data_IF_952909424175
#
_entry.id   IF_952909424175
#
_cell.length_a   1.000
_cell.length_b   1.000
_cell.length_c   1.000
_cell.angle_alpha   90.00
_cell.angle_beta   90.00
_cell.angle_gamma   90.00
#
_symmetry.space_group_name_H-M   'P 1'
#
loop_
_entity.id
_entity.type
_entity.pdbx_description
1 polymer ?
#
# COMPACT_ATOMS: atom_id res chain seq x y z
N UNK A 1 13.83 20.02 3.03
CA UNK A 1 14.84 18.87 2.79
C UNK A 1 13.54 17.81 2.76
N UNK A 2 13.36 17.21 3.71
CA UNK A 2 11.97 16.36 4.06
C UNK A 2 11.14 15.91 3.11
N UNK A 3 10.15 17.11 2.16
CA UNK A 3 9.70 17.18 1.17
C UNK A 3 10.20 16.50 0.19
N UNK A 4 11.25 16.87 -0.23
CA UNK A 4 11.95 16.79 -1.34
C UNK A 4 12.15 15.18 -1.29
N UNK A 5 12.98 14.52 -0.16
CA UNK A 5 13.27 12.95 0.26
C UNK A 5 12.31 12.03 -0.05
N UNK A 6 10.90 12.65 0.56
CA UNK A 6 9.79 12.37 0.84
C UNK A 6 9.42 11.97 -0.88
N UNK A 7 9.35 12.68 -1.60
CA UNK A 7 8.47 13.11 -2.79
C UNK A 7 9.94 11.70 -3.73
N UNK A 8 10.69 11.68 -3.78
CA UNK A 8 11.96 11.32 -4.48
C UNK A 8 11.75 9.50 -4.42
N UNK A 9 11.81 9.13 -2.27
CA UNK A 9 11.16 7.85 -2.21
C UNK A 9 9.77 7.05 -2.52
N UNK A 10 8.86 8.18 -2.74
CA UNK A 10 7.66 7.93 -3.08
C UNK A 10 7.68 7.95 -4.64
N UNK A 11 8.39 8.59 -5.42
CA UNK A 11 8.72 8.52 -6.99
C UNK A 11 9.61 7.19 -7.37
N UNK A 12 9.86 6.66 -6.75
CA UNK A 12 10.50 5.09 -6.71
C UNK A 12 9.37 4.09 -6.21
N UNK A 13 9.09 4.22 -5.44
CA UNK A 13 7.71 3.43 -4.81
C UNK A 13 6.31 3.05 -5.73
N UNK A 14 6.36 4.36 -6.74
CA UNK A 14 5.22 4.09 -7.66
C UNK A 14 5.79 3.56 -9.27
N UNK A 15 6.79 3.87 -9.24
CA UNK A 15 7.83 3.47 -10.21
C UNK A 15 7.83 2.24 -10.35
N UNK A 16 8.42 1.36 -9.39
CA UNK A 16 8.11 -0.36 -8.92
C UNK A 16 6.67 -0.74 -8.91
N UNK A 17 5.54 -0.19 -8.46
CA UNK A 17 4.16 -0.96 -8.54
C UNK A 17 4.07 -0.57 -9.98
N UNK A 18 4.05 0.99 -10.73
CA UNK A 18 3.38 0.72 -11.86
C UNK A 18 4.07 -0.24 -13.29
N UNK A 19 5.46 -0.84 -12.69
CA UNK A 19 5.72 -1.69 -13.65
C UNK A 19 5.15 -3.25 -13.36
N UNK A 20 4.73 -3.48 -12.05
CA UNK A 20 3.80 -4.29 -11.82
C UNK A 20 2.51 -4.26 -12.31
N UNK A 21 1.93 -2.88 -12.24
CA UNK A 21 0.73 -3.10 -13.51
C UNK A 21 0.84 -3.09 -14.42
N UNK A 22 1.72 -2.27 -15.81
CA UNK A 22 2.15 -2.92 -16.39
C UNK A 22 2.29 -4.45 -16.95
N UNK A 23 2.56 -5.12 -15.81
CA UNK A 23 2.65 -6.63 -16.01
C UNK A 23 1.55 -7.58 -16.21
N UNK A 24 0.97 -6.85 -15.49
CA UNK A 24 -0.90 -7.26 -15.04
C UNK A 24 -1.56 -6.85 -16.28
N UNK A 25 -1.62 -5.41 -16.93
CA UNK A 25 -1.91 -5.27 -17.95
C UNK A 25 -1.58 -5.89 -19.41
N UNK A 26 -0.59 -6.20 -19.77
CA UNK A 26 0.05 -7.11 -20.39
C UNK A 26 -0.35 -8.61 -20.53
N UNK A 27 -1.03 -8.99 -19.08
CA UNK A 27 -1.80 -10.07 -19.02
C UNK A 27 -3.39 -9.67 -19.41
N UNK A 28 -3.71 -9.01 -18.93
CA UNK A 28 -4.96 -8.53 -18.90
C UNK A 28 -5.39 -6.84 -19.28
N UNK A 29 -5.44 -6.87 -20.32
CA UNK A 29 -5.33 -5.87 -21.16
C UNK A 29 -6.37 -4.73 -20.95
N UNK A 30 -7.77 -5.10 -20.02
CA UNK A 30 -8.85 -4.45 -19.90
C UNK A 30 -8.28 -3.50 -18.59
N UNK A 31 -7.51 -4.02 -18.04
CA UNK A 31 -7.17 -3.96 -16.74
C UNK A 31 -6.46 -2.20 -17.20
N UNK A 32 -6.06 -1.89 -18.14
CA UNK A 32 -5.33 -0.25 -18.34
C UNK A 32 -6.98 0.47 -18.36
N UNK A 33 -7.80 0.33 -18.97
CA UNK A 33 -8.93 0.92 -18.13
C UNK A 33 -9.48 1.35 -16.66
N UNK A 34 -9.01 0.33 -15.86
CA UNK A 34 -8.99 0.33 -14.53
C UNK A 34 -7.68 1.26 -13.96
N UNK A 35 -6.66 1.33 -14.55
CA UNK A 35 -5.63 2.25 -14.40
C UNK A 35 -5.89 3.68 -14.91
N UNK A 36 -6.51 3.74 -15.61
CA UNK A 36 -6.64 5.25 -16.68
C UNK A 36 -7.88 6.05 -15.92
N UNK A 37 -8.98 4.95 -15.61
CA UNK A 37 -9.95 5.35 -14.21
C UNK A 37 -9.35 5.60 -13.32
N UNK A 38 -8.68 4.74 -12.11
CA UNK A 38 -7.49 5.25 -10.82
C UNK A 38 -7.14 7.06 -11.11
N UNK A 39 -6.18 6.66 -12.28
CA UNK A 39 -5.57 8.03 -12.45
C UNK A 39 -6.69 9.63 -12.69
N UNK A 40 -7.42 8.99 -13.59
CA UNK A 40 -8.55 10.66 -13.72
C UNK A 40 -8.95 10.80 -12.08
N UNK A 41 -8.97 9.77 -11.43
CA UNK A 41 -9.86 9.90 -9.96
C UNK A 41 -8.81 10.89 -9.25
N UNK A 42 -7.53 10.85 -9.23
CA UNK A 42 -6.30 11.61 -9.14
C UNK A 42 -6.37 12.72 -9.12
N UNK A 43 -6.29 13.36 -10.41
CA UNK A 43 -6.07 13.91 -11.62
C UNK A 43 -7.44 14.49 -11.41
N UNK A 44 -8.51 14.80 -10.90
CA UNK A 44 -9.96 15.86 -10.53
C UNK A 44 -9.48 15.46 -9.14
N UNK A 45 -9.49 14.65 -8.21
CA UNK A 45 -9.15 15.39 -7.15
C UNK A 45 -7.89 16.61 -6.69
N UNK A 46 -7.14 16.28 -7.33
CA UNK A 46 -5.72 17.40 -7.88
C UNK A 46 -6.26 18.96 -8.50
N UNK A 47 -7.17 18.59 -9.21
CA UNK A 47 -7.29 20.22 -9.47
C UNK A 47 -8.70 20.64 -8.96
N UNK A 48 -9.34 20.07 -7.77
CA UNK A 48 -10.38 20.97 -7.43
C UNK A 48 -10.01 21.22 -5.73
N UNK A 49 -8.97 20.61 -5.05
CA UNK A 49 -8.71 20.95 -4.28
C UNK A 49 -7.42 21.84 -3.77
N UNK A 50 -7.45 22.19 -3.10
CA UNK A 50 -5.86 23.19 -3.02
C UNK A 50 -4.79 22.35 -2.21
N UNK A 51 -3.64 22.94 -1.82
CA UNK A 51 -2.35 22.68 -1.42
C UNK A 51 -2.54 22.22 0.12
N UNK A 52 -3.40 22.96 0.62
CA UNK A 52 -4.02 22.44 2.30
C UNK A 52 -4.69 21.36 2.13
N UNK A 53 -5.47 21.29 1.48
CA UNK A 53 -6.06 19.43 1.40
C UNK A 53 -5.34 18.77 1.28
N UNK A 54 -4.42 18.85 0.21
CA UNK A 54 -3.55 17.62 -0.49
C UNK A 54 -2.25 16.81 0.50
N UNK A 55 -1.85 18.58 1.31
CA UNK A 55 -1.12 17.96 2.16
C UNK A 55 -1.40 17.22 3.35
N UNK A 56 -2.64 17.72 3.89
CA UNK A 56 -3.80 17.25 5.00
C UNK A 56 -4.38 15.76 4.62
N UNK A 57 -4.37 15.41 3.22
CA UNK A 57 -4.98 13.93 2.84
C UNK A 57 -3.96 12.96 3.27
N UNK A 58 -2.44 13.73 2.29
CA UNK A 58 -1.08 12.91 2.37
C UNK A 58 -1.04 13.03 4.03
N UNK A 59 -0.93 13.52 4.79
CA UNK A 59 -0.89 13.36 6.17
C UNK A 59 -1.73 12.52 6.88
N UNK A 60 -2.79 12.53 6.29
CA UNK A 60 -3.94 11.41 7.27
C UNK A 60 -3.78 10.13 6.92
N UNK A 61 -3.37 9.76 5.25
CA UNK A 61 -2.93 8.41 4.91
C UNK A 61 -1.99 8.22 5.27
N UNK A 62 -0.87 8.70 6.05
CA UNK A 62 0.29 7.76 5.97
C UNK A 62 0.37 7.63 7.52
N UNK A 63 -0.18 8.42 8.67
CA UNK A 63 -0.81 8.36 9.39
C UNK A 63 -1.64 6.64 10.14
N UNK A 64 -2.04 6.73 9.00
CA UNK A 64 -2.39 5.26 9.10
C UNK A 64 -1.69 3.98 8.60
N UNK A 65 -0.86 4.51 8.05
CA UNK A 65 0.20 2.99 7.17
C UNK A 65 0.99 2.34 8.37
N UNK A 66 1.89 2.77 9.59
CA UNK A 66 1.95 1.81 10.64
C UNK A 66 1.69 1.07 11.37
N UNK A 67 0.03 1.34 11.77
CA UNK A 67 -0.56 0.53 12.50
C UNK A 67 -1.33 -0.74 11.72
N UNK A 68 -1.72 -0.23 10.45
CA UNK A 68 -1.99 -1.33 9.00
C UNK A 68 -1.09 -2.29 8.70
N UNK A 69 0.22 -1.47 7.98
CA UNK A 69 1.13 -2.41 7.88
C UNK A 69 1.69 -3.59 8.95
N UNK A 70 1.67 -2.69 10.22
CA UNK A 70 2.10 -3.63 11.52
C UNK A 70 1.70 -5.18 11.26
N UNK A 71 0.14 -4.89 11.31
CA UNK A 71 -0.84 -5.54 11.04
C UNK A 71 -0.41 -6.77 9.50
N UNK A 72 -0.24 -6.41 8.64
CA UNK A 72 0.36 -7.28 7.48
C UNK A 72 1.58 -7.81 7.41
N UNK A 73 2.38 -7.09 8.05
CA UNK A 73 4.15 -7.45 8.41
C UNK A 73 3.65 -8.66 9.61
N UNK A 74 3.40 -8.56 10.60
CA UNK A 74 3.25 -9.31 11.79
C UNK A 74 2.58 -10.70 11.36
N UNK A 75 1.71 -10.47 9.74
CA UNK A 75 0.75 -11.67 9.64
C UNK A 75 0.83 -12.12 8.55
N UNK A 76 2.08 -11.79 7.87
CA UNK A 76 2.65 -11.82 6.42
C UNK A 76 3.15 -13.32 5.59
N UNK A 77 3.11 -14.61 6.75
CA UNK A 77 2.48 -15.55 6.13
C UNK A 77 1.24 -16.00 5.61
N UNK A 78 0.18 -15.64 6.49
CA UNK A 78 -1.34 -15.74 6.30
C UNK A 78 -1.39 -15.19 5.09
N UNK A 79 -0.45 -13.86 5.07
CA UNK A 79 -1.44 -12.76 3.71
C UNK A 79 0.03 -13.09 2.43
N UNK A 80 0.91 -13.50 2.71
CA UNK A 80 1.61 -13.43 1.48
C UNK A 80 2.20 -14.71 1.14
N UNK A 81 2.48 -15.68 2.08
CA UNK A 81 3.11 -17.03 2.29
C UNK A 81 3.11 -17.67 1.10
N UNK A 82 1.95 -17.80 0.66
CA UNK A 82 1.69 -18.50 -0.83
C UNK A 82 1.62 -17.63 -2.01
N UNK A 83 1.69 -16.36 -2.00
CA UNK A 83 1.90 -15.31 -2.76
C UNK A 83 3.15 -15.35 -4.02
N UNK A 84 3.27 -14.79 -5.20
CA UNK A 84 4.58 -14.69 -6.04
C UNK A 84 5.56 -13.96 -5.61
N UNK A 85 6.74 -14.44 -5.21
CA UNK A 85 7.87 -14.02 -4.32
C UNK A 85 8.34 -12.47 -5.35
N UNK A 86 7.77 -12.06 -6.17
CA UNK A 86 8.13 -10.65 -6.88
C UNK A 86 7.34 -9.53 -6.09
N UNK A 87 5.91 -10.37 -6.20
CA UNK A 87 4.72 -9.02 -6.05
C UNK A 87 4.73 -8.85 -4.25
N UNK A 88 4.99 -10.16 -3.29
CA UNK A 88 5.00 -10.36 -1.97
C UNK A 88 6.18 -9.58 -1.47
N UNK A 89 7.84 -9.45 -2.45
CA UNK A 89 8.88 -8.95 -2.17
C UNK A 89 8.37 -7.29 -2.16
N UNK A 90 8.29 -6.84 -3.12
CA UNK A 90 8.06 -5.82 -3.50
C UNK A 90 7.05 -5.21 -2.71
N UNK A 91 5.62 -5.56 -2.15
CA UNK A 91 4.87 -5.24 -1.25
C UNK A 91 5.20 -5.13 0.30
N UNK A 92 5.89 -5.87 0.90
CA UNK A 92 6.74 -6.06 1.59
C UNK A 92 7.96 -5.05 2.11
N UNK A 93 8.62 -4.87 0.74
CA UNK A 93 9.81 -3.71 0.43
C UNK A 93 8.73 -2.30 1.19
N UNK A 94 8.11 -2.18 0.22
CA UNK A 94 7.25 -0.71 0.32
C UNK A 94 7.17 -0.90 1.51
N UNK A 95 6.08 -1.67 2.63
CA UNK A 95 6.18 -1.40 3.78
C UNK A 95 7.09 -1.15 4.78
N UNK A 96 8.37 -1.77 4.19
CA UNK A 96 9.30 -1.77 5.15
C UNK A 96 9.81 -0.47 5.05
N UNK A 97 9.86 0.36 4.09
CA UNK A 97 10.09 1.71 3.44
C UNK A 97 9.63 2.92 4.09
N UNK A 98 7.87 2.31 4.14
CA UNK A 98 7.10 2.80 4.96
C UNK A 98 6.93 3.66 6.54
N UNK A 99 7.41 2.41 6.89
CA UNK A 99 8.31 2.59 8.49
C UNK A 99 9.01 3.63 8.80
N UNK A 100 9.69 4.01 7.67
CA UNK A 100 10.76 4.78 7.73
C UNK A 100 11.25 6.09 8.26
N UNK A 101 9.58 6.32 7.39
CA UNK A 101 9.30 8.01 7.24
C UNK A 101 7.79 8.19 7.28
N UNK A 102 7.22 6.97 8.11
CA UNK A 102 6.31 7.11 8.45
C UNK A 102 5.28 8.46 9.23
N UNK A 103 6.16 9.44 9.38
CA UNK A 103 5.86 11.24 9.90
C UNK A 103 6.07 11.93 8.84
N UNK A 104 6.71 11.38 8.06
CA UNK A 104 7.24 12.46 6.81
C UNK A 104 6.27 13.77 6.19
N UNK A 105 5.28 12.99 5.95
CA UNK A 105 4.19 13.94 5.22
C UNK A 105 3.15 14.84 6.71
N UNK A 106 2.96 14.41 7.37
CA UNK A 106 2.74 14.73 8.68
C UNK A 106 3.66 16.12 9.22
N UNK A 107 4.71 16.08 8.94
CA UNK A 107 5.61 16.87 9.83
C UNK A 107 5.79 17.49 8.31
N UNK A 108 5.76 17.54 7.46
CA UNK A 108 5.53 18.69 6.16
C UNK A 108 4.17 19.43 6.39
N UNK A 109 2.89 18.36 6.47
CA UNK A 109 1.72 19.24 6.59
C UNK A 109 1.97 20.32 8.02
N UNK A 110 2.41 19.74 9.16
CA UNK A 110 2.89 20.75 10.13
C UNK A 110 3.53 21.86 10.13
N UNK A 111 4.81 21.33 9.11
CA UNK A 111 5.46 23.09 8.97
C UNK A 111 5.25 23.54 8.65
N UNK A 112 4.15 23.61 6.99
CA UNK A 112 3.36 23.85 6.52
C UNK A 112 2.44 25.16 6.73
N UNK A 113 1.41 24.29 7.12
CA UNK A 113 -0.01 25.04 7.77
C UNK A 113 -0.02 24.79 8.93
N UNK A 114 0.23 23.92 10.18
CA UNK A 114 0.35 23.30 11.10
C UNK A 114 -1.21 23.53 11.78
N UNK A 115 -2.48 23.45 11.63
CA UNK A 115 -3.88 22.98 11.34
C UNK A 115 -4.79 22.13 11.37
N UNK A 116 -4.24 21.28 12.91
CA UNK A 116 -4.78 20.55 13.21
C UNK A 116 -5.76 19.99 12.82
N UNK A 117 -7.02 20.67 13.51
CA UNK A 117 -8.41 20.58 13.44
C UNK A 117 -8.90 20.64 11.81
N UNK A 118 -8.37 21.65 10.67
CA UNK A 118 -8.71 21.60 9.32
C UNK A 118 -8.02 19.91 9.53
N UNK A 119 -6.71 19.40 9.51
CA UNK A 119 -6.78 17.86 8.95
C UNK A 119 -7.59 16.91 9.62
N UNK A 120 -7.83 16.62 10.63
CA UNK A 120 -8.97 16.27 11.26
C UNK A 120 -10.15 15.98 10.13
N UNK A 121 -10.97 17.39 10.00
CA UNK A 121 -12.25 17.73 9.94
C UNK A 121 -12.06 17.03 8.44
N UNK A 122 -11.19 16.64 7.87
CA UNK A 122 -11.08 16.12 6.31
C UNK A 122 -11.09 14.40 6.09
N UNK A 123 -10.98 14.32 7.62
CA UNK A 123 -10.83 12.31 7.44
C UNK A 123 -12.07 11.96 6.89
N UNK A 124 -12.98 12.20 7.17
CA UNK A 124 -13.87 11.67 6.22
C UNK A 124 -14.26 12.06 4.88
N UNK A 125 -13.56 12.57 4.12
CA UNK A 125 -13.30 12.51 2.58
C UNK A 125 -12.07 12.00 2.41
N UNK A 126 -11.05 11.99 3.10
CA UNK A 126 -9.60 11.02 2.75
C UNK A 126 -10.80 9.88 3.03
N UNK A 127 -11.48 9.28 4.21
CA UNK A 127 -12.32 7.54 3.71
C UNK A 127 -13.53 7.38 2.45
N UNK A 128 -13.91 8.46 2.17
CA UNK A 128 -14.67 8.48 1.09
C UNK A 128 -13.99 7.97 -0.07
N UNK A 129 -12.89 8.96 -0.42
CA UNK A 129 -12.10 8.83 -1.46
C UNK A 129 -11.55 7.39 -1.97
N UNK A 130 -10.95 7.30 -0.38
CA UNK A 130 -10.02 5.57 -0.44
C UNK A 130 -10.98 4.48 -0.37
N UNK A 131 -12.45 4.71 -0.40
CA UNK A 131 -13.45 3.45 -0.32
C UNK A 131 -13.48 3.70 -1.57
N UNK A 132 -14.11 4.74 -2.16
CA UNK A 132 -14.24 4.66 -3.83
C UNK A 132 -13.48 4.28 -4.61
N UNK A 133 -12.29 4.49 -4.13
CA UNK A 133 -11.03 4.12 -5.06
C UNK A 133 -10.94 2.63 -5.15
N UNK A 134 -11.16 2.25 -3.85
CA UNK A 134 -11.40 0.22 -3.39
C UNK A 134 -12.13 -0.05 -3.92
N UNK A 135 -13.35 0.07 -4.47
CA UNK A 135 -14.29 -0.23 -4.90
C UNK A 135 -14.70 -0.35 -6.54
N UNK A 136 -13.89 0.84 -7.12
CA UNK A 136 -13.50 0.88 -8.34
C UNK A 136 -12.28 -0.02 -8.87
N UNK A 137 -11.36 -0.19 -8.22
CA UNK A 137 -10.24 -1.22 -8.55
C UNK A 137 -10.66 -2.47 -8.27
N UNK A 138 -11.66 -2.95 -7.32
CA UNK A 138 -12.02 -4.12 -7.24
C UNK A 138 -13.26 -4.60 -8.14
N UNK A 139 -13.98 -3.34 -8.71
CA UNK A 139 -14.83 -3.94 -9.82
C UNK A 139 -13.81 -3.82 -11.48
N UNK A 140 -12.96 -3.50 -11.49
CA UNK A 140 -12.09 -3.05 -12.34
C UNK A 140 -11.28 -5.03 -12.82
N UNK A 141 -11.03 -5.32 -11.55
CA UNK A 141 -10.64 -6.65 -11.46
C UNK A 141 -12.12 -8.07 -11.91
N UNK A 142 -12.57 -7.64 -11.30
CA UNK A 142 -13.87 -8.62 -11.61
C UNK A 142 -14.28 -8.49 -12.99
N UNK A 143 -14.49 -7.22 -13.24
CA UNK A 143 -14.53 -7.18 -14.83
C UNK A 143 -13.54 -7.75 -15.73
N UNK A 144 -12.65 -7.58 -15.18
CA UNK A 144 -11.57 -7.82 -16.30
C UNK A 144 -10.36 -9.26 -16.60
N UNK A 145 -10.16 -9.64 -15.19
CA UNK A 145 -9.71 -10.85 -14.78
C UNK A 145 -10.45 -11.62 -14.91
N UNK A 146 -10.53 -12.79 -15.62
CA UNK A 146 -11.30 -14.36 -15.80
C UNK A 146 -10.72 -14.86 -14.49
N UNK A 147 -11.86 -15.97 -13.73
CA UNK A 147 -11.50 -17.04 -12.76
C UNK A 147 -10.89 -16.52 -11.62
N UNK A 148 -11.20 -14.88 -11.11
CA UNK A 148 -10.90 -15.07 -10.01
C UNK A 148 -11.97 -15.77 -8.73
N UNK A 149 -11.34 -16.28 -7.66
CA UNK A 149 -11.95 -17.09 -6.20
C UNK A 149 -13.17 -15.46 -6.22
N UNK A 150 -14.71 -16.15 -5.71
CA UNK A 150 -15.32 -15.47 -5.47
C UNK A 150 -14.68 -14.36 -3.84
N UNK A 151 -14.33 -15.12 -2.66
CA UNK A 151 -13.46 -14.67 -2.17
C UNK A 151 -12.84 -13.28 -1.92
N UNK A 152 -12.23 -13.31 -2.94
CA UNK A 152 -11.17 -12.17 -3.44
C UNK A 152 -11.93 -10.74 -3.29
N UNK A 153 -13.24 -10.70 -3.21
CA UNK A 153 -14.09 -9.62 -3.50
C UNK A 153 -15.18 -9.83 -2.47
N UNK A 154 -15.28 -10.60 -1.30
CA UNK A 154 -16.49 -10.80 -0.70
C UNK A 154 -15.70 -11.60 0.42
N UNK A 155 -14.75 -12.15 0.67
CA UNK A 155 -14.02 -12.65 1.65
C UNK A 155 -13.50 -11.19 2.79
N UNK A 156 -13.07 -12.29 3.85
CA UNK A 156 -12.34 -11.06 5.35
C UNK A 156 -10.73 -11.01 4.59
N UNK A 157 -10.99 -9.44 4.41
CA UNK A 157 -9.57 -8.51 4.18
C UNK A 157 -8.39 -9.13 4.72
N UNK A 158 -8.20 -9.78 5.99
CA UNK A 158 -7.14 -10.03 6.62
C UNK A 158 -7.39 -11.60 7.28
N UNK A 159 -7.59 -12.42 6.60
CA UNK A 159 -7.27 -14.07 6.64
C UNK A 159 -6.28 -14.51 7.85
N UNK A 160 -6.77 -15.16 8.96
CA UNK A 160 -6.12 -15.27 9.70
C UNK A 160 -5.55 -14.53 10.57
N UNK A 161 -5.73 -13.50 10.90
CA UNK A 161 -5.28 -12.26 11.36
C UNK A 161 -6.29 -12.31 12.68
N UNK A 162 -6.22 -12.63 14.29
CA UNK A 162 -7.30 -12.61 15.36
C UNK A 162 -8.25 -11.03 15.25
N UNK A 163 -8.98 -11.44 15.77
CA UNK A 163 -10.18 -10.15 16.15
C UNK A 163 -9.61 -8.87 17.18
N UNK A 164 -8.92 -9.69 18.18
CA UNK A 164 -8.11 -8.98 18.70
C UNK A 164 -6.94 -7.87 18.51
N UNK A 165 -6.46 -8.05 17.47
CA UNK A 165 -4.92 -7.60 16.47
C UNK A 165 -6.06 -6.62 15.83
N UNK A 166 -7.22 -7.04 14.77
CA UNK A 166 -8.31 -5.99 14.10
C UNK A 166 -8.45 -4.82 15.45
N UNK A 167 -8.99 -5.06 16.05
CA UNK A 167 -9.88 -4.48 17.45
C UNK A 167 -8.34 -3.40 17.65
N UNK A 168 -7.00 -3.82 18.00
CA UNK A 168 -5.90 -3.09 18.27
C UNK A 168 -5.45 -2.10 16.93
N UNK A 169 -5.58 -2.95 15.85
CA UNK A 169 -5.12 -1.94 14.56
C UNK A 169 -6.35 -0.62 14.81
N UNK A 170 -7.62 -0.94 14.97
CA UNK A 170 -8.60 0.20 14.97
C UNK A 170 -8.30 1.20 15.87
N UNK A 171 -8.15 1.04 16.76
CA UNK A 171 -7.77 1.80 17.89
C UNK A 171 -6.82 2.68 17.65
N UNK A 172 -5.49 1.76 17.37
CA UNK A 172 -4.41 2.47 16.91
C UNK A 172 -4.46 3.72 15.35
N UNK A 173 -5.67 3.11 14.52
CA UNK A 173 -5.58 4.22 13.53
C UNK A 173 -6.54 5.24 14.06
N UNK A 174 -7.01 5.51 14.92
CA UNK A 174 -8.20 6.21 15.58
C UNK A 174 -6.88 7.06 16.27
N UNK A 175 -6.07 6.42 16.89
CA UNK A 175 -5.12 7.12 17.82
C UNK A 175 -4.15 8.17 16.94
N UNK A 176 -3.67 7.28 16.18
CA UNK A 176 -2.88 7.86 15.16
C UNK A 176 -3.59 9.16 14.45
N UNK A 177 -4.56 9.18 14.23
CA UNK A 177 -5.33 10.73 13.95
C UNK A 177 -4.93 12.00 14.69
N UNK A 178 -4.46 11.45 16.48
CA UNK A 178 -4.99 12.67 16.99
C UNK A 178 -3.68 13.20 17.56
N UNK A 179 -3.39 14.55 17.78
CA UNK A 179 -2.71 15.73 17.39
C UNK A 179 -1.11 15.19 18.70
N UNK A 180 -1.66 14.49 19.61
CA UNK A 180 -0.59 14.05 20.93
C UNK A 180 -0.02 12.71 20.25
N UNK A 181 -0.57 12.08 19.28
CA UNK A 181 0.08 10.86 18.74
C UNK A 181 1.40 11.26 18.31
N UNK A 182 2.80 10.24 18.96
CA UNK A 182 4.25 10.25 18.37
C UNK A 182 4.25 9.03 17.54
N UNK A 183 4.41 9.66 16.22
CA UNK A 183 4.50 8.70 15.31
C UNK A 183 5.87 7.84 14.88
N UNK A 184 7.04 8.63 16.03
CA UNK A 184 8.17 8.06 15.49
C UNK A 184 8.21 6.92 16.57
N UNK A 185 7.72 7.30 17.84
CA UNK A 185 7.25 6.52 18.75
C UNK A 185 6.92 5.07 19.02
N UNK A 186 6.81 5.11 17.93
CA UNK A 186 5.27 3.93 17.88
C UNK A 186 6.51 2.09 17.75
N UNK A 187 6.14 1.09 18.22
CA UNK A 187 6.95 -0.23 17.86
C UNK A 187 7.25 -0.80 16.46
N UNK A 188 8.08 -1.44 15.99
CA UNK A 188 8.03 -1.49 14.92
C UNK A 188 7.95 -2.75 14.97
N UNK A 189 7.27 -3.67 13.81
CA UNK A 189 7.40 -4.72 13.40
C UNK A 189 8.48 -5.94 13.93
N UNK A 190 9.16 -6.39 14.13
CA UNK A 190 9.95 -7.22 14.56
C UNK A 190 10.72 -7.67 13.00
N UNK A 191 9.96 -8.45 12.59
CA UNK A 191 10.29 -8.86 11.11
C UNK A 191 11.04 -7.75 10.51
N UNK A 192 10.60 -6.36 10.64
CA UNK A 192 10.79 -5.58 9.63
C UNK A 192 12.73 -4.96 9.86
N UNK A 193 13.21 -5.13 10.85
CA UNK A 193 14.62 -5.41 11.55
C UNK A 193 15.45 -6.44 10.45
N UNK A 194 14.32 -7.74 10.16
CA UNK A 194 15.31 -8.85 9.59
C UNK A 194 15.51 -8.37 8.03
N UNK A 195 14.32 -7.64 7.68
CA UNK A 195 14.24 -6.93 6.42
C UNK A 195 15.52 -6.33 5.96
N UNK A 196 15.87 -5.23 7.02
CA UNK A 196 16.77 -4.43 6.91
C UNK A 196 18.28 -4.63 7.31
N UNK A 197 18.22 -5.55 7.61
CA UNK A 197 19.33 -7.04 8.12
C UNK A 197 20.12 -7.12 6.28
N UNK A 198 18.58 -7.77 5.93
CA UNK A 198 19.37 -8.49 4.53
C UNK A 198 19.55 -7.62 3.52
N UNK A 199 19.07 -6.16 3.34
CA UNK A 199 18.94 -5.64 2.83
C UNK A 199 20.69 -4.51 2.73
N UNK A 200 21.01 -4.41 4.26
CA UNK A 200 21.84 -3.83 4.41
C UNK A 200 23.28 -4.68 3.68
N UNK A 201 23.27 -5.81 3.76
CA UNK A 201 24.12 -7.61 3.09
C UNK A 201 24.07 -6.83 1.93
N UNK A 202 23.52 -6.48 0.78
CA UNK A 202 23.08 -6.34 -0.58
C UNK A 202 22.48 -7.05 -0.81
N UNK A 203 21.40 -8.30 -0.60
CA UNK A 203 21.29 -9.71 -0.63
C UNK A 203 19.90 -9.05 -1.76
N UNK A 204 19.82 -10.10 -3.11
CA UNK A 204 19.00 -9.50 -3.58
C UNK A 204 17.15 -9.75 -3.12
N UNK A 205 16.91 -8.31 -2.85
CA UNK A 205 15.71 -8.52 -2.17
C UNK A 205 14.33 -8.34 -3.58
N UNK A 206 14.79 -8.64 -4.36
CA UNK A 206 13.42 -8.48 -5.55
C UNK A 206 12.67 -10.36 -5.55
N UNK A 207 12.97 -11.12 -4.77
CA UNK A 207 12.62 -12.51 -4.57
C UNK A 207 12.54 -12.65 -2.86
N UNK A 208 13.07 -11.67 -1.75
CA UNK A 208 13.37 -12.18 -0.61
C UNK A 208 12.09 -13.13 0.13
N UNK A 209 10.60 -12.65 0.00
CA UNK A 209 9.99 -13.68 0.39
C UNK A 209 8.63 -13.83 -0.33
N UNK A 210 7.74 -14.93 -0.68
CA UNK A 210 6.77 -15.66 -1.18
C UNK A 210 7.10 -16.59 -1.80
N UNK A 211 6.34 -17.33 -2.74
CA UNK A 211 7.15 -18.63 -3.41
C UNK A 211 7.67 -18.16 -4.83
N UNK A 212 8.96 -18.81 -5.19
CA UNK A 212 9.50 -18.35 -6.27
C UNK A 212 8.79 -19.16 -7.56
N UNK A 213 8.63 -18.39 -8.37
CA UNK A 213 8.13 -19.42 -9.87
C UNK A 213 8.96 -20.46 -10.21
N UNK A 214 8.39 -21.54 -10.37
CA UNK A 214 8.99 -22.16 -11.26
C UNK A 214 9.99 -22.35 -12.17
N UNK A 215 11.11 -22.54 -12.53
CA UNK A 215 12.20 -22.27 -13.64
C UNK A 215 11.16 -22.43 -14.71
N UNK A 216 11.12 -21.58 -15.65
CA UNK A 216 10.52 -21.51 -17.11
C UNK A 216 10.99 -22.86 -17.25
N UNK A 217 9.67 -23.98 -17.25
CA UNK A 217 9.72 -25.29 -18.03
C UNK A 217 9.41 -25.00 -19.28
N UNK A 218 10.13 -25.14 -20.43
CA UNK A 218 9.73 -24.64 -21.86
C UNK A 218 7.63 -24.62 -21.85
N UNK A 219 7.68 -23.60 -22.20
CA UNK A 219 5.84 -23.57 -22.88
C UNK A 219 5.72 -24.45 -24.16
N UNK A 220 6.25 -25.77 -24.04
CA UNK A 220 5.76 -26.72 -25.37
C UNK A 220 4.33 -26.23 -25.06
N UNK A 221 4.11 -25.72 -26.47
CA UNK A 221 2.91 -25.67 -27.43
C UNK A 221 2.73 -27.06 -27.48
N UNK A 222 1.91 -27.24 -26.92
CA UNK A 222 1.41 -28.69 -27.16
C UNK A 222 0.69 -28.48 -28.95
N UNK A 223 0.97 -29.30 -29.90
CA UNK A 223 0.62 -28.78 -31.42
C UNK A 223 -0.82 -29.52 -31.48
N UNK A 224 -2.00 -28.59 -31.63
CA UNK A 224 -3.08 -28.99 -31.90
C UNK A 224 -3.80 -30.31 -32.78
N UNK A 225 -3.82 -31.18 -31.82
CA UNK A 225 -4.65 -31.96 -32.83
C UNK A 225 -6.48 -32.22 -33.29
#
# INVERSE_FOLDING_TARGET
KEAIEFRLQEGQHAKCHRAHIAALVKRYPGLQKTMDDVVALYDELYEEQDIKFHLAFSGNLEATFTPFFKVIIDHRESLFGEGDSRVASLLLWHFCEEIEHRSAAMDIYQSVYGDQLYRMSIIPKVISFNKHLGEMILEGFKEHVPNLPEECFTGERFPGVPKREMFSMIGKLISAQMPWYNHDAQPLPEWANTWFEHYEKGEDMTNFYGVKPAPAAELAVSPAA
#
